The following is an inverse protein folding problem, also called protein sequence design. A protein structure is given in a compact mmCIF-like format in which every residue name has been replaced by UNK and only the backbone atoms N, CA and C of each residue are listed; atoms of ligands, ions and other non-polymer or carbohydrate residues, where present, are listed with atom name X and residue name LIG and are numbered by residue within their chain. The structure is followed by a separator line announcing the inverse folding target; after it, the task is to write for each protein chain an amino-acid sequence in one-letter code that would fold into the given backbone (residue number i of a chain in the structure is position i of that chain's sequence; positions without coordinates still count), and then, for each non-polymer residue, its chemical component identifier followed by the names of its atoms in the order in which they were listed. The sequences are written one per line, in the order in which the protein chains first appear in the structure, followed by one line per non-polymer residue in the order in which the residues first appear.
data_IF_687764517299
#
_entry.id   IF_687764517299
#
_cell.length_a   1.000
_cell.length_b   1.000
_cell.length_c   1.000
_cell.angle_alpha   90.00
_cell.angle_beta   90.00
_cell.angle_gamma   90.00
#
_symmetry.space_group_name_H-M   'P 1'
#
loop_
_entity.id
_entity.type
_entity.pdbx_description
1 polymer ?
#
# COMPACT_ATOMS: atom_id res chain seq x y z
N UNK A 1 21.65 16.69 15.85
CA UNK A 1 22.60 16.02 15.91
C UNK A 1 22.12 15.57 14.51
N UNK A 2 21.90 13.92 13.80
CA UNK A 2 21.08 13.72 12.90
C UNK A 2 19.78 14.29 12.07
N UNK A 3 19.09 15.35 12.53
CA UNK A 3 17.78 15.96 12.19
C UNK A 3 18.82 17.21 11.30
N UNK A 4 19.82 17.58 11.47
CA UNK A 4 20.37 18.43 11.11
C UNK A 4 21.27 18.32 9.95
N UNK A 5 21.91 16.50 9.94
CA UNK A 5 21.98 15.67 8.58
C UNK A 5 21.31 15.88 7.66
N UNK A 6 19.86 15.41 8.40
CA UNK A 6 18.86 14.96 7.08
C UNK A 6 18.32 15.92 6.22
N UNK A 7 18.39 17.75 7.20
CA UNK A 7 18.03 18.64 6.87
C UNK A 7 19.37 19.21 5.34
N UNK A 8 20.47 18.87 5.89
CA UNK A 8 21.61 19.30 5.34
C UNK A 8 21.91 18.37 3.92
N UNK A 9 21.53 17.28 4.16
CA UNK A 9 21.65 16.24 3.06
C UNK A 9 20.54 16.40 1.94
N UNK A 10 19.32 16.56 2.25
CA UNK A 10 17.98 17.29 1.26
C UNK A 10 18.52 18.28 0.54
N UNK A 11 19.28 19.53 0.98
CA UNK A 11 19.50 20.53 0.74
C UNK A 11 20.55 20.45 0.15
N UNK A 12 21.19 19.50 -0.62
CA UNK A 12 22.42 18.90 -1.08
C UNK A 12 21.59 18.32 -2.34
N UNK A 13 20.63 17.34 -2.24
CA UNK A 13 20.15 16.55 -3.22
C UNK A 13 19.31 17.66 -4.55
N UNK A 14 19.04 18.80 -4.39
CA UNK A 14 18.24 20.04 -5.28
C UNK A 14 19.22 20.07 -6.17
N UNK A 15 20.70 19.71 -6.22
CA UNK A 15 21.62 20.17 -7.14
C UNK A 15 22.58 18.43 -7.88
N UNK A 16 22.04 17.29 -8.03
CA UNK A 16 22.64 16.22 -8.10
C UNK A 16 21.85 15.47 -9.18
N UNK A 17 22.39 15.64 -10.54
CA UNK A 17 21.49 15.13 -12.09
C UNK A 17 22.58 14.07 -13.29
N UNK A 18 22.03 12.70 -13.08
CA UNK A 18 22.11 11.74 -14.20
C UNK A 18 23.10 11.29 -14.74
N UNK A 19 24.69 11.41 -13.62
CA UNK A 19 25.73 10.95 -14.06
C UNK A 19 25.93 9.95 -13.46
N UNK A 20 27.07 8.95 -13.72
CA UNK A 20 27.91 7.42 -12.94
C UNK A 20 27.71 7.67 -11.77
N UNK A 21 28.54 9.19 -11.82
CA UNK A 21 29.13 9.08 -10.03
C UNK A 21 27.76 10.22 -9.21
N UNK A 22 27.09 10.45 -10.11
CA UNK A 22 25.56 11.01 -9.32
C UNK A 22 25.08 10.11 -8.87
N UNK A 23 24.53 9.08 -9.30
CA UNK A 23 24.20 7.45 -8.78
C UNK A 23 24.47 7.05 -7.82
N UNK A 24 25.83 6.99 -7.51
CA UNK A 24 26.83 6.39 -6.71
C UNK A 24 26.24 7.44 -4.93
N UNK A 25 26.55 8.74 -5.37
CA UNK A 25 26.35 9.84 -4.56
C UNK A 25 24.90 9.51 -4.22
N UNK A 26 23.58 9.76 -5.09
CA UNK A 26 22.55 9.13 -4.63
C UNK A 26 22.29 7.71 -3.61
N UNK A 27 23.01 6.95 -4.07
CA UNK A 27 22.66 5.45 -3.21
C UNK A 27 23.40 5.66 -2.06
N UNK A 28 24.63 6.75 -1.64
CA UNK A 28 25.15 6.66 -0.31
C UNK A 28 24.57 7.44 0.13
N UNK A 29 23.76 8.57 -0.28
CA UNK A 29 22.68 9.40 0.06
C UNK A 29 21.81 8.55 0.90
N UNK A 30 21.13 8.13 0.09
CA UNK A 30 19.46 7.22 0.66
C UNK A 30 19.86 5.93 1.61
N UNK A 31 21.28 5.82 1.32
CA UNK A 31 21.90 4.73 2.70
C UNK A 31 21.79 5.82 4.10
N UNK A 32 22.66 6.77 4.32
CA UNK A 32 22.44 7.70 5.20
C UNK A 32 21.21 8.20 5.74
N UNK A 33 20.28 8.83 4.79
CA UNK A 33 18.77 9.03 5.07
C UNK A 33 18.56 7.84 5.86
N UNK A 34 18.35 6.43 5.35
CA UNK A 34 17.77 5.23 5.84
C UNK A 34 18.41 5.57 7.62
N UNK A 35 19.30 5.28 7.01
CA UNK A 35 20.21 5.41 8.84
C UNK A 35 19.76 6.13 9.94
N UNK A 36 19.42 7.70 9.44
CA UNK A 36 18.95 8.80 10.31
C UNK A 36 18.04 8.74 10.43
N UNK A 37 16.96 8.21 9.62
CA UNK A 37 15.67 8.42 9.79
C UNK A 37 15.37 6.93 10.99
N UNK A 38 16.04 6.16 10.54
CA UNK A 38 15.32 4.76 11.57
C UNK A 38 16.47 5.17 13.03
N UNK A 39 17.58 5.83 13.01
CA UNK A 39 17.70 6.17 14.40
C UNK A 39 16.93 7.57 14.77
N UNK A 40 16.46 8.31 14.25
CA UNK A 40 15.38 9.17 14.90
C UNK A 40 14.32 8.59 15.17
N UNK A 41 13.54 7.34 14.33
CA UNK A 41 12.29 6.90 14.93
C UNK A 41 12.89 5.80 16.13
N UNK A 42 14.12 5.32 16.42
CA UNK A 42 14.02 4.60 17.68
C UNK A 42 14.13 5.33 18.43
N UNK A 43 14.36 6.47 18.68
CA UNK A 43 14.32 7.65 19.85
C UNK A 43 12.66 8.06 20.31
N UNK A 44 11.78 7.34 19.22
CA UNK A 44 10.43 7.52 19.92
C UNK A 44 9.51 8.80 20.31
N UNK A 45 10.77 9.81 19.90
CA UNK A 45 10.00 11.18 20.57
C UNK A 45 9.03 12.05 19.56
N UNK A 46 7.87 12.18 19.92
CA UNK A 46 7.33 13.25 18.63
C UNK A 46 7.55 13.98 18.03
N UNK A 47 8.60 15.02 18.31
CA UNK A 47 9.59 15.86 17.66
C UNK A 47 10.10 15.21 16.72
N UNK A 48 10.73 13.72 16.30
CA UNK A 48 11.45 13.59 15.65
C UNK A 48 10.61 12.68 14.89
N UNK A 49 8.52 11.80 15.21
CA UNK A 49 8.10 11.62 14.24
C UNK A 49 7.66 12.45 13.08
N UNK A 50 7.43 13.85 13.93
CA UNK A 50 6.75 14.83 13.14
C UNK A 50 7.51 15.49 11.86
N UNK A 51 9.08 15.46 12.33
CA UNK A 51 10.03 16.01 10.96
C UNK A 51 10.72 14.52 10.14
N UNK A 52 10.45 13.51 10.73
CA UNK A 52 10.25 12.42 9.54
C UNK A 52 9.01 12.60 8.80
N UNK A 53 7.71 12.45 9.02
CA UNK A 53 6.53 13.05 8.19
C UNK A 53 6.65 13.94 7.36
N UNK A 54 7.10 15.46 7.97
CA UNK A 54 7.28 16.45 7.23
C UNK A 54 8.33 16.32 5.76
N UNK A 55 9.67 15.69 6.37
CA UNK A 55 10.77 15.09 4.94
C UNK A 55 9.83 13.95 4.13
N UNK A 56 9.25 12.95 4.40
CA UNK A 56 8.54 11.55 3.67
C UNK A 56 7.12 11.98 3.14
N UNK A 57 6.36 13.53 3.91
CA UNK A 57 5.44 13.18 3.36
C UNK A 57 5.27 14.47 1.77
N UNK A 58 3.24 14.63 1.45
CA UNK A 58 3.81 15.44 0.48
C UNK A 58 4.15 16.53 0.09
N UNK A 59 4.87 17.60 1.11
CA UNK A 59 5.53 18.50 0.82
C UNK A 59 6.86 18.76 0.25
N UNK A 60 7.60 17.45 0.78
CA UNK A 60 9.13 17.34 0.35
C UNK A 60 9.65 16.15 -0.70
N UNK A 61 8.75 15.06 -0.30
CA UNK A 61 9.13 13.92 -0.58
C UNK A 61 9.03 13.28 -2.00
N UNK A 62 7.96 13.97 -3.01
CA UNK A 62 7.41 14.15 -4.46
C UNK A 62 9.39 14.49 -4.98
N UNK A 63 9.56 15.60 -4.73
CA UNK A 63 10.59 16.00 -5.40
C UNK A 63 11.97 15.12 -5.31
N UNK A 64 11.98 14.48 -3.73
CA UNK A 64 13.26 13.59 -3.48
C UNK A 64 13.12 12.76 -4.29
N UNK A 65 11.97 11.60 -4.39
CA UNK A 65 11.51 10.41 -4.88
C UNK A 65 12.05 10.98 -6.58
N UNK A 66 11.69 12.28 -7.19
CA UNK A 66 11.75 12.21 -8.87
C UNK A 66 13.41 12.42 -8.94
N UNK A 67 14.04 12.90 -8.01
CA UNK A 67 15.29 13.40 -8.33
C UNK A 67 16.10 12.20 -8.33
N UNK A 68 16.12 11.45 -6.82
CA UNK A 68 16.74 10.01 -6.40
C UNK A 68 16.15 9.15 -7.39
N UNK A 69 15.11 8.92 -7.41
CA UNK A 69 14.64 7.46 -8.26
C UNK A 69 14.28 6.25 -7.28
N UNK A 70 14.75 5.36 -7.91
CA UNK A 70 14.81 4.22 -7.19
C UNK A 70 15.64 3.95 -6.00
N UNK A 71 16.29 4.47 -5.54
CA UNK A 71 16.60 4.17 -4.25
C UNK A 71 16.15 4.74 -3.00
N UNK A 72 15.18 5.87 -3.40
CA UNK A 72 14.79 6.41 -2.73
C UNK A 72 13.28 5.89 -2.23
N UNK A 73 13.10 4.84 -3.42
CA UNK A 73 11.73 4.35 -3.36
C UNK A 73 12.19 3.02 -1.89
N UNK A 74 13.24 2.41 -2.33
CA UNK A 74 13.56 1.63 -1.28
C UNK A 74 13.99 1.97 -0.08
N UNK A 75 14.04 3.06 0.04
CA UNK A 75 14.06 3.81 0.99
C UNK A 75 13.19 4.08 2.13
N UNK A 76 11.73 4.21 1.41
CA UNK A 76 10.71 4.67 1.34
C UNK A 76 9.76 2.82 2.21
N UNK A 77 10.18 1.97 1.30
CA UNK A 77 10.10 0.58 1.36
C UNK A 77 10.27 0.13 3.10
N UNK A 78 11.54 0.08 3.43
CA UNK A 78 12.15 -0.30 3.99
C UNK A 78 11.52 1.08 5.65
N UNK A 79 11.69 1.87 5.44
CA UNK A 79 10.53 2.64 6.35
C UNK A 79 8.93 2.12 6.57
N UNK A 80 8.34 1.79 5.30
CA UNK A 80 7.29 1.50 5.96
C UNK A 80 7.70 -0.33 6.47
N UNK A 81 8.15 -1.27 6.17
CA UNK A 81 8.30 -2.14 6.70
C UNK A 81 8.86 -2.13 8.06
N UNK A 82 9.65 -1.30 8.30
CA UNK A 82 9.65 -0.99 9.46
C UNK A 82 8.69 -0.64 10.72
N UNK A 83 8.23 0.31 10.22
CA UNK A 83 7.03 0.99 11.18
C UNK A 83 5.99 -0.30 10.88
N UNK A 84 5.28 -0.71 10.09
CA UNK A 84 4.34 -1.81 9.71
C UNK A 84 4.73 -2.42 10.61
N UNK A 85 6.03 -3.79 10.51
CA UNK A 85 5.98 -4.72 11.55
C UNK A 85 6.69 -5.05 12.70
N UNK A 86 7.77 -3.38 12.81
CA UNK A 86 7.89 -3.34 14.58
C UNK A 86 7.25 -2.34 15.03
N UNK A 87 6.56 -1.47 14.57
CA UNK A 87 5.55 -0.24 15.76
C UNK A 87 3.95 -0.79 15.56
N UNK A 88 3.60 -0.59 14.39
CA UNK A 88 2.22 -1.09 14.24
C UNK A 88 1.60 -2.55 14.55
N UNK A 89 2.14 -3.31 14.25
CA UNK A 89 1.59 -4.85 13.91
C UNK A 89 1.90 -5.43 15.67
N UNK A 90 3.18 -5.18 16.26
CA UNK A 90 3.14 -5.67 17.51
C UNK A 90 1.87 -5.13 18.69
N UNK A 91 1.40 -4.07 18.08
CA UNK A 91 0.36 -3.02 18.83
C UNK A 91 -0.95 -3.17 18.71
N UNK A 92 -1.30 -3.99 17.75
CA UNK A 92 -2.71 -4.06 16.77
C UNK A 92 -3.78 -4.64 18.23
N UNK A 93 -3.59 -5.53 18.31
CA UNK A 93 -4.22 -6.67 19.53
C UNK A 93 -4.10 -5.79 20.79
N UNK A 94 -2.99 -5.18 21.04
CA UNK A 94 -2.77 -4.43 22.72
C UNK A 94 -3.84 -3.38 22.79
N UNK A 95 -3.65 -2.34 21.89
CA UNK A 95 -4.06 -1.38 21.70
C UNK A 95 -5.77 -1.46 22.25
N UNK A 96 -6.86 -2.18 22.10
CA UNK A 96 -8.01 -2.16 22.67
C UNK A 96 -7.61 -2.53 24.49
N UNK A 97 -8.02 -1.63 25.22
CA UNK A 97 -8.24 -1.39 26.45
C UNK A 97 -6.73 -0.56 27.04
N UNK A 98 -5.73 -0.33 26.30
CA UNK A 98 -4.90 0.09 26.64
C UNK A 98 -4.37 1.47 25.92
N UNK A 99 -5.11 2.51 26.04
CA UNK A 99 -4.67 3.77 26.21
C UNK A 99 -2.82 4.24 25.80
N UNK A 100 -2.24 3.69 26.42
CA UNK A 100 -0.61 4.51 26.24
C UNK A 100 -0.18 3.49 24.54
N UNK A 101 -0.77 2.28 24.62
CA UNK A 101 -0.62 1.24 23.09
C UNK A 101 -1.07 1.95 22.61
N UNK A 102 -2.62 2.51 22.50
CA UNK A 102 -3.41 2.97 21.69
C UNK A 102 -2.66 3.88 20.74
N UNK A 103 -2.45 5.49 21.62
CA UNK A 103 -1.64 6.08 20.96
C UNK A 103 -0.51 6.42 20.62
N UNK A 104 0.44 5.28 20.60
CA UNK A 104 1.90 4.97 20.00
C UNK A 104 1.47 4.61 18.58
N UNK A 105 0.46 3.63 18.94
CA UNK A 105 -0.34 3.01 17.20
C UNK A 105 -0.59 3.91 16.55
N UNK A 106 -1.64 4.72 17.34
CA UNK A 106 -2.06 6.28 16.21
C UNK A 106 -1.03 6.73 15.81
N UNK A 107 0.08 7.53 16.35
CA UNK A 107 1.35 7.85 16.09
C UNK A 107 1.84 7.41 15.28
N UNK A 108 1.85 6.05 15.23
CA UNK A 108 2.86 5.27 13.86
C UNK A 108 1.89 4.83 12.20
N UNK A 109 0.66 4.93 12.76
CA UNK A 109 -0.21 4.70 11.92
C UNK A 109 -0.05 6.57 10.99
N UNK A 110 -0.51 7.16 12.03
CA UNK A 110 -0.08 8.65 11.24
C UNK A 110 0.86 8.91 10.45
N UNK A 111 2.22 8.47 11.04
CA UNK A 111 3.22 8.58 10.45
C UNK A 111 3.36 8.46 8.89
N UNK A 112 3.02 6.72 8.60
CA UNK A 112 2.50 5.95 7.47
C UNK A 112 2.00 6.54 6.61
N UNK A 113 0.54 6.87 6.88
CA UNK A 113 -0.54 7.26 6.20
C UNK A 113 0.29 8.71 5.88
N UNK A 114 0.01 9.94 6.48
CA UNK A 114 -0.05 11.54 6.16
C UNK A 114 1.87 11.48 5.60
N UNK A 115 2.68 10.86 6.45
CA UNK A 115 4.04 10.37 5.89
C UNK A 115 4.40 10.17 4.38
N UNK A 116 4.88 8.95 4.73
CA UNK A 116 5.06 7.77 3.53
C UNK A 116 4.19 8.13 2.44
N UNK A 117 3.01 7.37 2.64
CA UNK A 117 2.29 7.35 1.90
C UNK A 117 1.54 8.33 0.98
N UNK A 118 1.28 9.43 1.71
CA UNK A 118 0.92 10.35 0.93
C UNK A 118 1.92 11.16 -0.13
N UNK A 119 3.11 11.04 1.06
CA UNK A 119 4.21 11.21 -0.34
C UNK A 119 4.18 10.86 -1.66
N UNK A 120 4.27 9.31 -1.12
CA UNK A 120 4.35 8.54 -2.46
C UNK A 120 2.72 8.52 -3.47
N UNK A 121 1.70 8.70 -2.97
CA UNK A 121 0.89 9.40 -3.73
C UNK A 121 1.19 10.66 -4.58
N UNK A 122 1.37 12.10 -3.94
CA UNK A 122 1.75 12.85 -4.81
C UNK A 122 2.92 12.60 -5.97
N UNK A 123 3.80 12.16 -5.39
CA UNK A 123 4.95 11.41 -6.55
C UNK A 123 4.16 11.28 -7.64
N UNK A 124 3.16 9.64 -7.48
CA UNK A 124 2.33 9.17 -8.65
C UNK A 124 1.88 9.99 -9.41
N UNK A 125 0.82 10.93 -8.67
CA UNK A 125 0.00 11.90 -9.37
C UNK A 125 0.58 12.91 -10.64
N UNK A 126 1.97 13.40 -9.86
CA UNK A 126 2.86 14.20 -10.53
C UNK A 126 3.62 14.00 -11.45
N UNK A 127 4.12 12.09 -11.18
CA UNK A 127 5.77 11.90 -12.10
C UNK A 127 5.11 10.39 -12.47
N UNK A 128 3.57 9.78 -12.19
CA UNK A 128 3.32 8.31 -12.19
C UNK A 128 3.68 8.00 -13.55
N UNK A 129 3.62 8.75 -14.66
CA UNK A 129 3.79 8.24 -16.07
C UNK A 129 4.80 7.84 -16.37
N UNK A 130 5.73 8.72 -15.78
CA UNK A 130 7.19 8.98 -16.29
C UNK A 130 7.89 7.75 -16.11
N UNK A 131 8.11 7.45 -14.17
CA UNK A 131 8.96 6.92 -13.38
C UNK A 131 7.84 5.82 -12.86
N UNK A 132 6.74 5.35 -12.65
CA UNK A 132 6.48 4.07 -11.68
C UNK A 132 6.60 3.10 -13.04
N UNK A 133 7.22 2.56 -13.11
CA UNK A 133 7.16 1.00 -14.12
C UNK A 133 7.61 0.07 -12.45
N UNK A 134 7.93 -0.92 -13.68
CA UNK A 134 7.85 -2.62 -12.79
C UNK A 134 9.20 -2.10 -11.78
N UNK A 135 10.19 -1.87 -11.29
CA UNK A 135 10.94 -1.48 -10.60
C UNK A 135 10.80 -1.18 -8.77
N UNK A 136 9.42 0.38 -9.45
CA UNK A 136 9.29 1.10 -8.30
C UNK A 136 8.05 -0.46 -7.56
N UNK A 137 7.64 -1.01 -8.69
CA UNK A 137 6.28 -2.18 -7.69
C UNK A 137 6.81 -3.10 -6.79
N UNK A 138 7.81 -3.35 -7.72
CA UNK A 138 8.78 -4.66 -7.43
C UNK A 138 9.29 -3.92 -5.82
N UNK A 139 9.86 -3.23 -5.75
CA UNK A 139 9.96 -2.46 -4.25
C UNK A 139 9.00 -1.52 -3.24
N UNK A 140 8.03 -1.40 -3.46
CA UNK A 140 7.01 -0.74 -3.12
C UNK A 140 5.77 -1.42 -2.63
N UNK A 141 5.02 -2.83 -3.89
CA UNK A 141 4.08 -3.12 -3.18
C UNK A 141 4.19 -4.31 -2.56
N UNK A 142 5.19 -4.96 -2.06
CA UNK A 142 5.52 -6.31 -0.90
C UNK A 142 5.32 -5.34 0.38
N UNK A 143 5.82 -4.22 0.68
CA UNK A 143 5.31 -3.55 2.29
C UNK A 143 4.23 -3.12 2.48
N UNK A 144 3.27 -2.53 1.11
CA UNK A 144 2.07 -2.11 0.98
C UNK A 144 1.69 -2.91 1.01
N UNK A 145 1.50 -3.98 0.22
CA UNK A 145 0.35 -5.17 0.36
C UNK A 145 0.45 -5.99 1.61
N UNK A 146 1.31 -6.04 2.30
CA UNK A 146 1.82 -6.47 3.97
C UNK A 146 0.36 -5.54 4.99
N UNK A 147 0.20 -4.49 4.37
CA UNK A 147 -0.24 -3.01 5.56
C UNK A 147 -2.40 -4.07 5.11
N UNK A 148 -2.52 -4.79 4.11
CA UNK A 148 -3.79 -4.77 3.75
C UNK A 148 -3.84 -6.56 4.08
N UNK A 149 -2.83 -7.36 4.19
CA UNK A 149 -3.30 -8.64 4.04
C UNK A 149 -2.78 -9.24 5.42
N UNK A 150 -1.51 -8.99 6.01
CA UNK A 150 -1.69 -9.51 7.03
C UNK A 150 -2.45 -10.02 7.98
N UNK A 151 -2.02 -10.79 9.02
CA UNK A 151 -3.30 -11.49 9.75
C UNK A 151 -4.31 -10.62 10.51
N UNK A 152 -3.53 -9.82 11.29
CA UNK A 152 -3.71 -8.56 11.87
C UNK A 152 -4.18 -7.23 11.27
N UNK A 153 -3.98 -7.63 9.72
CA UNK A 153 -4.17 -6.03 8.86
C UNK A 153 -6.29 -5.82 9.53
N UNK A 154 -6.31 -6.32 10.04
CA UNK A 154 -8.05 -6.22 10.38
C UNK A 154 -8.49 -5.13 11.21
N UNK A 155 -7.22 -5.04 12.07
CA UNK A 155 -7.35 -3.83 13.37
C UNK A 155 -6.64 -2.78 13.48
N UNK A 156 -5.80 -2.30 12.04
CA UNK A 156 -5.03 -1.43 11.53
C UNK A 156 -6.07 -0.36 11.12
N UNK A 157 -5.97 1.40 11.07
CA UNK A 157 -6.72 2.05 10.54
C UNK A 157 -7.24 1.93 9.52
N UNK A 158 -8.70 2.09 9.20
CA UNK A 158 -9.07 2.08 7.83
C UNK A 158 -8.55 3.13 6.75
N UNK A 159 -8.55 4.25 7.54
CA UNK A 159 -7.93 5.39 6.33
C UNK A 159 -6.24 4.46 5.90
N UNK A 160 -5.63 4.14 7.02
CA UNK A 160 -4.34 4.02 6.30
C UNK A 160 -4.41 2.76 5.26
N UNK A 161 -5.17 1.79 5.63
CA UNK A 161 -5.40 0.69 4.05
C UNK A 161 -6.03 0.83 3.41
N UNK A 162 -7.22 2.61 3.52
CA UNK A 162 -7.65 2.69 2.15
C UNK A 162 -6.52 3.62 1.12
N UNK A 163 -5.84 4.27 2.14
CA UNK A 163 -4.90 4.60 1.52
C UNK A 163 -3.57 4.15 0.70
N UNK A 164 -3.31 3.04 0.99
CA UNK A 164 -2.77 1.80 0.43
C UNK A 164 -2.88 1.43 -0.75
N UNK A 165 -4.63 1.03 -0.03
CA UNK A 165 -5.14 0.09 -1.61
C UNK A 165 -5.40 1.17 -2.82
N UNK A 166 -5.38 2.43 -2.14
CA UNK A 166 -5.78 3.69 -3.73
C UNK A 166 -4.50 3.64 -4.48
N UNK A 167 -2.99 3.56 -3.68
CA UNK A 167 -1.80 3.84 -4.09
C UNK A 167 -1.41 2.71 -5.43
N UNK A 168 -2.00 1.49 -4.37
CA UNK A 168 -1.59 0.35 -5.73
C UNK A 168 -2.42 -0.09 -6.65
N UNK A 169 -3.60 0.67 -6.21
CA UNK A 169 -4.77 0.81 -7.80
C UNK A 169 -4.14 1.97 -8.67
N UNK A 170 -3.69 2.97 -8.34
CA UNK A 170 -3.68 3.72 -9.38
C UNK A 170 -1.91 3.74 -9.92
N UNK A 171 -1.18 3.35 -9.11
CA UNK A 171 0.02 2.87 -9.86
C UNK A 171 -0.10 2.17 -11.18
N UNK A 172 -0.94 0.83 -10.17
CA UNK A 172 -1.15 -0.66 -11.53
C UNK A 172 -2.08 0.23 -12.51
N UNK A 173 -3.11 1.34 -12.09
CA UNK A 173 -4.15 1.82 -13.53
C UNK A 173 -3.26 2.02 -14.21
N UNK A 174 -2.20 2.83 -14.52
CA UNK A 174 -1.42 3.35 -15.52
C UNK A 174 -0.49 2.52 -15.84
N UNK A 175 -0.19 1.42 -15.65
CA UNK A 175 0.91 0.64 -15.88
C UNK A 175 0.63 -1.14 -15.83
N UNK A 176 0.87 -1.69 -16.86
CA UNK A 176 1.06 -3.07 -16.85
C UNK A 176 1.65 -3.97 -16.24
N UNK A 177 3.18 -3.77 -16.36
CA UNK A 177 4.33 -4.59 -15.60
C UNK A 177 3.41 -4.13 -13.63
N UNK A 178 2.88 -3.22 -13.44
CA UNK A 178 2.55 -3.14 -11.93
C UNK A 178 1.79 -3.98 -11.68
N UNK A 179 0.66 -4.16 -12.57
CA UNK A 179 -0.40 -5.09 -12.71
C UNK A 179 0.16 -6.67 -12.32
N UNK A 180 0.92 -6.85 -13.16
CA UNK A 180 1.95 -7.89 -13.21
C UNK A 180 2.33 -8.72 -11.41
N UNK A 181 3.31 -7.91 -11.30
CA UNK A 181 3.78 -7.40 -9.63
C UNK A 181 2.82 -7.48 -9.30
N UNK A 182 1.43 -7.20 -9.08
CA UNK A 182 0.50 -7.52 -7.75
C UNK A 182 -0.14 -8.59 -7.83
N UNK A 183 -0.25 -9.31 -9.32
CA UNK A 183 -0.84 -10.92 -9.47
C UNK A 183 0.19 -11.75 -8.75
N UNK A 184 1.83 -11.47 -8.29
CA UNK A 184 2.53 -11.95 -7.99
C UNK A 184 2.04 -12.53 -6.61
N UNK A 185 1.63 -13.99 -6.09
CA UNK A 185 1.52 -14.48 -4.46
C UNK A 185 2.46 -13.97 -3.81
N UNK A 186 3.67 -13.49 -3.82
CA UNK A 186 4.06 -13.26 -2.65
C UNK A 186 4.21 -11.66 -2.31
N UNK A 187 3.40 -11.10 -3.34
CA UNK A 187 3.10 -9.32 -3.00
C UNK A 187 1.64 -9.59 -2.65
N UNK A 188 0.50 -9.64 -3.28
CA UNK A 188 -0.76 -9.17 -2.94
C UNK A 188 -1.41 -10.76 -3.87
N UNK A 189 -1.49 -11.38 -4.74
CA UNK A 189 -1.93 -12.02 -5.26
C UNK A 189 -3.87 -12.19 -5.60
N UNK A 190 -4.49 -12.84 -5.99
CA UNK A 190 -5.60 -13.02 -6.23
C UNK A 190 -6.25 -14.13 -4.82
N UNK A 191 -5.92 -14.79 -4.56
CA UNK A 191 -6.42 -15.54 -3.14
C UNK A 191 -6.18 -14.47 -1.79
N UNK A 192 -5.19 -13.56 -1.35
CA UNK A 192 -4.76 -12.95 -0.42
C UNK A 192 -5.82 -11.52 -0.27
N UNK A 193 -6.01 -10.64 -1.84
CA UNK A 193 -6.66 -10.02 -1.63
C UNK A 193 -8.55 -10.44 -1.62
N UNK A 194 -8.52 -11.51 -1.75
CA UNK A 194 -9.70 -12.22 -1.15
C UNK A 194 -10.13 -12.22 0.42
N UNK A 195 -8.72 -12.78 0.70
CA UNK A 195 -9.16 -12.76 2.41
C UNK A 195 -8.92 -11.06 2.73
N UNK A 196 -8.10 -9.98 2.41
CA UNK A 196 -8.44 -9.00 2.57
C UNK A 196 -9.81 -8.50 2.31
N UNK A 197 -11.19 -8.32 1.49
CA UNK A 197 -11.87 -8.53 1.28
C UNK A 197 -12.66 -9.39 2.11
N UNK A 198 -12.32 -10.29 2.82
CA UNK A 198 -13.22 -10.95 3.69
C UNK A 198 -12.70 -10.27 5.34
N UNK A 199 -11.98 -9.67 4.95
CA UNK A 199 -11.41 -8.88 6.77
C UNK A 199 -11.67 -7.64 6.59
N UNK A 200 -12.36 -7.09 5.43
CA UNK A 200 -12.78 -5.16 5.37
C UNK A 200 -13.88 -5.59 6.21
N UNK A 201 -14.48 -5.05 6.93
CA UNK A 201 -15.32 -4.78 7.69
C UNK A 201 -15.90 -3.44 7.27
N UNK A 202 -15.58 -2.16 6.98
CA UNK A 202 -15.52 -1.05 6.71
C UNK A 202 -16.03 -0.84 4.98
N UNK A 203 -17.24 -0.55 4.40
CA UNK A 203 -17.50 -0.07 3.40
C UNK A 203 -16.64 0.83 2.53
N UNK A 204 -16.21 1.89 3.59
CA UNK A 204 -14.74 2.67 2.73
C UNK A 204 -13.36 2.45 2.33
N UNK A 205 -13.28 0.92 2.84
CA UNK A 205 -12.52 0.21 2.06
C UNK A 205 -12.63 -0.62 1.24
N UNK A 206 -13.86 -1.43 1.13
CA UNK A 206 -14.65 -2.68 -0.03
C UNK A 206 -13.99 -1.79 -1.39
N UNK A 207 -14.50 -0.48 -1.50
CA UNK A 207 -14.37 -0.14 -2.55
C UNK A 207 -13.14 0.09 -3.50
N UNK A 208 -12.01 1.05 -2.68
CA UNK A 208 -10.78 0.32 -3.21
C UNK A 208 -9.93 -0.58 -3.30
N UNK A 209 -10.76 -1.98 -2.72
CA UNK A 209 -10.32 -3.51 -2.83
C UNK A 209 -10.41 -4.09 -3.89
N UNK A 210 -12.04 -4.19 -4.30
CA UNK A 210 -13.08 -4.73 -5.10
C UNK A 210 -11.98 -3.59 -6.86
N UNK A 211 -11.78 -2.58 -6.27
CA UNK A 211 -10.82 -1.75 -7.12
C UNK A 211 -9.47 -2.47 -7.57
N UNK A 212 -9.21 -3.03 -6.40
CA UNK A 212 -7.20 -3.54 -7.04
C UNK A 212 -7.91 -5.14 -7.60
N UNK A 213 -9.41 -5.59 -7.40
CA UNK A 213 -9.70 -7.07 -7.99
C UNK A 213 -9.58 -6.83 -9.54
N UNK A 214 -10.08 -5.82 -9.82
CA UNK A 214 -9.76 -4.65 -11.53
C UNK A 214 -8.94 -5.10 -12.11
N UNK A 215 -7.68 -4.56 -11.14
CA UNK A 215 -6.39 -4.18 -11.70
C UNK A 215 -5.49 -5.13 -11.88
N UNK A 216 -5.86 -6.55 -10.84
CA UNK A 216 -5.19 -7.61 -10.81
C UNK A 216 -5.85 -8.31 -12.16
N UNK A 217 -6.93 -8.92 -12.19
CA UNK A 217 -8.21 -9.28 -13.69
C UNK A 217 -7.97 -8.73 -14.53
N UNK A 218 -7.60 -7.79 -14.63
CA UNK A 218 -6.93 -6.95 -16.57
C UNK A 218 -5.51 -6.90 -16.95
N UNK A 219 -4.34 -8.14 -15.71
CA UNK A 219 -3.30 -8.18 -15.90
C UNK A 219 -2.63 -9.42 -17.28
N UNK A 220 -3.89 -10.07 -17.23
CA UNK A 220 -3.04 -11.44 -18.12
C UNK A 220 -4.48 -10.60 -19.38
N UNK A 221 -4.53 -11.07 -20.76
CA UNK A 221 -5.15 -11.60 -21.83
C UNK A 221 -5.76 -12.11 -22.04
N UNK A 222 -5.59 -12.93 -21.40
CA UNK A 222 -6.03 -14.37 -21.50
C UNK A 222 -7.41 -14.74 -20.44
N UNK A 223 -8.32 -14.91 -21.36
CA UNK A 223 -9.52 -15.23 -20.24
C UNK A 223 -9.70 -16.50 -19.72
N UNK A 224 -8.93 -17.31 -19.76
CA UNK A 224 -8.84 -19.21 -18.91
C UNK A 224 -8.45 -18.04 -17.54
N UNK A 225 -6.76 -17.34 -18.11
CA UNK A 225 -6.45 -16.45 -16.67
C UNK A 225 -7.10 -15.91 -15.84
N UNK A 226 -7.70 -14.88 -16.67
CA UNK A 226 -8.31 -14.10 -15.55
C UNK A 226 -9.49 -14.97 -14.94
N UNK A 227 -10.18 -15.46 -15.45
CA UNK A 227 -11.06 -16.81 -14.88
C UNK A 227 -11.22 -17.32 -13.51
N UNK A 228 -9.19 -17.55 -13.48
CA UNK A 228 -8.66 -18.33 -12.44
C UNK A 228 -8.70 -17.52 -11.38
N UNK A 229 -8.26 -15.87 -11.93
CA UNK A 229 -8.13 -15.14 -10.88
C UNK A 229 -9.36 -14.70 -10.31
N UNK A 230 -10.32 -14.74 -10.94
CA UNK A 230 -11.56 -14.25 -10.49
C UNK A 230 -12.17 -15.55 -9.01
N UNK A 231 -12.00 -16.67 -10.01
CA UNK A 231 -12.07 -18.08 -8.77
C UNK A 231 -11.16 -17.86 -7.41
N UNK A 232 -10.14 -17.75 -7.71
CA UNK A 232 -8.89 -17.41 -6.87
C UNK A 232 -8.92 -16.45 -5.28
N UNK A 233 -9.81 -15.34 -6.05
CA UNK A 233 -10.32 -13.96 -5.31
C UNK A 233 -10.99 -14.76 -4.40
N UNK A 234 -12.55 -14.90 -5.02
CA UNK A 234 -13.90 -15.06 -4.32
C UNK A 234 -14.18 -16.04 -3.96
N UNK A 235 -13.33 -17.29 -4.41
CA UNK A 235 -13.55 -18.67 -3.41
C UNK A 235 -12.06 -19.50 -2.81
N UNK A 236 -11.29 -18.27 -2.16
CA UNK A 236 -9.93 -18.51 -1.34
C UNK A 236 -10.98 -18.97 0.03
N UNK A 237 -10.52 -19.74 0.93
CA UNK A 237 -11.14 -20.51 1.99
C UNK A 237 -11.93 -19.58 2.69
N UNK A 238 -11.13 -18.24 3.13
CA UNK A 238 -11.85 -16.93 3.95
C UNK A 238 -13.12 -16.28 3.54
N UNK A 239 -13.00 -16.27 1.99
CA UNK A 239 -14.29 -15.65 1.46
C UNK A 239 -15.31 -16.58 1.38
N UNK A 240 -14.91 -18.22 1.23
CA UNK A 240 -16.68 -18.82 1.69
C UNK A 240 -16.29 -19.08 2.99
N UNK A 241 -16.10 -19.03 4.01
CA UNK A 241 -16.58 -19.16 5.08
C UNK A 241 -17.09 -17.78 6.22
N UNK A 242 -16.41 -16.59 5.68
CA UNK A 242 -17.18 -15.42 5.76
C UNK A 242 -18.13 -15.25 4.92
N UNK A 243 -18.41 -15.68 3.65
CA UNK A 243 -19.63 -15.29 2.71
C UNK A 243 -20.60 -16.65 2.46
N UNK A 244 -20.02 -17.51 3.32
CA UNK A 244 -21.02 -18.81 2.13
C UNK A 244 -20.76 -19.01 0.36
N UNK A 245 -21.07 -20.11 0.07
CA UNK A 245 -20.69 -20.38 -0.88
C UNK A 245 -21.71 -19.52 -2.10
N UNK A 246 -23.02 -19.49 -1.91
CA UNK A 246 -23.85 -18.78 -3.09
C UNK A 246 -23.46 -17.54 -2.98
N UNK A 247 -23.00 -16.87 -1.62
CA UNK A 247 -22.74 -15.58 -2.42
C UNK A 247 -21.65 -15.41 -2.63
N UNK A 248 -20.45 -16.49 -2.58
CA UNK A 248 -19.19 -16.86 -3.27
C UNK A 248 -19.44 -16.98 -4.94
N UNK A 249 -20.61 -17.80 -5.57
CA UNK A 249 -21.01 -18.00 -6.77
C UNK A 249 -21.38 -16.71 -7.04
N UNK A 250 -22.34 -15.61 -6.48
CA UNK A 250 -22.96 -14.31 -7.22
C UNK A 250 -21.86 -13.43 -7.32
N UNK A 251 -20.28 -13.17 -6.45
CA UNK A 251 -19.78 -12.67 -7.08
C UNK A 251 -19.11 -12.82 -8.04
N UNK A 252 -18.51 -14.49 -8.19
CA UNK A 252 -17.50 -14.87 -9.31
C UNK A 252 -18.68 -14.48 -10.73
N UNK A 253 -20.43 -14.54 -10.80
CA UNK A 253 -20.82 -14.26 -11.81
C UNK A 253 -20.49 -12.95 -12.41
N UNK A 254 -21.13 -12.31 -10.90
CA UNK A 254 -20.69 -10.51 -11.26
C UNK A 254 -19.31 -10.21 -11.96
N UNK A 255 -18.27 -10.61 -11.23
CA UNK A 255 -16.97 -10.25 -11.64
C UNK A 255 -16.80 -11.27 -13.42
N UNK A 256 -16.91 -12.15 -13.39
CA UNK A 256 -17.11 -12.59 -15.06
C UNK A 256 -17.53 -12.08 -15.47
N UNK A 257 -18.50 -11.18 -15.48
CA UNK A 257 -19.75 -10.18 -16.59
C UNK A 257 -19.51 -8.84 -16.78
N UNK A 258 -18.36 -8.34 -15.73
CA UNK A 258 -17.08 -7.24 -15.70
C UNK A 258 -17.10 -6.87 -16.97
N UNK A 259 -17.59 -5.61 -17.15
CA UNK A 259 -16.64 -4.62 -18.60
C UNK A 259 -15.85 -3.92 -18.00
N UNK A 260 -14.12 -4.07 -18.35
CA UNK A 260 -13.60 -2.83 -18.24
C UNK A 260 -14.22 -1.60 -18.31
N UNK A 261 -14.57 -0.74 -19.26
CA UNK A 261 -15.08 0.37 -18.87
C UNK A 261 -16.60 0.96 -17.69
N UNK A 262 -16.82 -0.54 -16.78
CA UNK A 262 -18.10 -0.38 -16.13
C UNK A 262 -17.79 -0.66 -14.92
N UNK A 263 -16.84 -0.77 -14.08
CA UNK A 263 -16.06 -1.29 -12.58
C UNK A 263 -16.64 -0.65 -11.72
N UNK A 264 -17.39 0.41 -11.84
CA UNK A 264 -18.39 1.41 -10.78
C UNK A 264 -19.42 0.71 -10.77
N UNK A 265 -20.82 0.46 -11.19
CA UNK A 265 -21.35 -0.80 -11.54
C UNK A 265 -20.87 -2.31 -11.17
N UNK A 266 -19.88 -2.59 -11.37
CA UNK A 266 -19.56 -4.16 -11.02
C UNK A 266 -19.37 -3.90 -9.11
N UNK A 267 -18.86 -3.00 -8.54
CA UNK A 267 -18.66 -2.62 -7.65
C UNK A 267 -19.84 -2.70 -6.79
N UNK A 268 -20.97 -1.50 -6.98
CA UNK A 268 -22.33 -1.42 -6.66
C UNK A 268 -22.69 -2.87 -6.41
N UNK A 269 -22.84 -3.79 -7.43
CA UNK A 269 -23.22 -5.22 -7.48
C UNK A 269 -22.50 -6.11 -6.41
N UNK A 270 -21.09 -6.30 -6.49
CA UNK A 270 -20.44 -6.89 -5.32
C UNK A 270 -20.95 -6.39 -3.63
N UNK A 271 -20.98 -5.21 -3.68
CA UNK A 271 -21.36 -4.43 -2.22
C UNK A 271 -22.63 -4.33 -2.02
N UNK A 272 -23.58 -5.11 -2.88
CA UNK A 272 -25.18 -5.22 -2.98
C UNK A 272 -25.14 -6.86 -2.68
N UNK A 273 -24.66 -8.09 -3.24
CA UNK A 273 -24.49 -8.95 -2.77
C UNK A 273 -23.81 -9.02 -1.28
N UNK A 274 -22.79 -8.50 -0.78
CA UNK A 274 -22.47 -8.37 1.25
C UNK A 274 -23.51 -8.26 1.30
N UNK A 275 -24.33 -6.59 1.47
CA UNK A 275 -25.45 -6.12 2.07
C UNK A 275 -26.48 -6.93 2.52
N UNK A 276 -27.00 -8.06 1.16
CA UNK A 276 -27.83 -8.78 1.06
C UNK A 276 -27.70 -9.97 1.91
N UNK A 277 -26.69 -10.67 2.16
CA UNK A 277 -26.34 -11.57 3.04
C UNK A 277 -26.51 -11.52 5.00
N UNK A 278 -27.20 -10.47 4.74
CA UNK A 278 -27.08 -9.87 6.23
C UNK A 278 -25.89 -10.41 7.39
N UNK A 279 -24.89 -10.46 6.95
CA UNK A 279 -23.23 -11.09 7.34
C UNK A 279 -23.35 -9.96 8.50
N UNK A 280 -23.67 -10.76 9.87
CA UNK A 280 -23.52 -10.95 11.09
C UNK A 280 -22.06 -10.85 11.34
N UNK A 281 -21.04 -9.70 10.97
CA UNK A 281 -20.04 -9.45 11.03
C UNK A 281 -19.84 -8.65 12.50
#
# INVERSE_FOLDING_TARGET
MALQQLKTAIATLGKSGSNKKDKQLAATFSKDLLAAVTKALQATSKKNVDVVMSLMGSEHAPDIYFKIGLPMFKVAAELINEIWKNRIYPCLDKAEGNDKVRQEKDMWEKLLDEGVIAGLQVFNDEHGEKLVRAPFAETLYPPLANILIDDKASLAAVFLRKQVAGLLCDTAAKHTDCKRVLLKPTVLGSARLGEAIADAYSYALLDPLFELVSRIMTAPTDIKMQTKICKDCVRCDKMRRTFGEEACDSFLEVLQNANENGWQPTIKSLIGIMAKQDIKR
#
